data_IF_969316026974
#
_entry.id   IF_969316026974
#
_cell.length_a   1.000
_cell.length_b   1.000
_cell.length_c   1.000
_cell.angle_alpha   90.00
_cell.angle_beta   90.00
_cell.angle_gamma   90.00
#
_symmetry.space_group_name_H-M   'P 1'
#
loop_
_entity.id
_entity.type
_entity.pdbx_description
1 polymer ?
#
# COMPACT_ATOMS: atom_id res chain seq x y z
N UNK A 1 -16.69 1.12 -29.66
CA UNK A 1 -16.03 0.34 -28.70
C UNK A 1 -16.56 0.44 -27.32
N UNK A 2 -17.38 -0.42 -26.77
CA UNK A 2 -18.28 -0.41 -25.83
C UNK A 2 -17.37 -0.79 -24.08
N UNK A 3 -17.76 0.15 -23.76
CA UNK A 3 -17.45 -0.26 -21.72
C UNK A 3 -18.53 -0.64 -20.71
N UNK A 4 -18.70 -1.73 -20.85
CA UNK A 4 -19.70 -2.04 -19.67
C UNK A 4 -19.02 -2.14 -18.35
N UNK A 5 -19.81 -1.14 -17.45
CA UNK A 5 -19.27 -1.05 -16.24
C UNK A 5 -20.11 -2.23 -15.14
N UNK A 6 -19.90 -2.83 -14.29
CA UNK A 6 -20.10 -3.43 -13.06
C UNK A 6 -19.98 -2.93 -12.01
N UNK A 7 -20.85 -2.52 -11.08
CA UNK A 7 -20.44 -2.27 -9.38
C UNK A 7 -19.88 -3.81 -8.51
N UNK A 8 -19.18 -3.56 -8.00
CA UNK A 8 -18.79 -4.84 -7.34
C UNK A 8 -18.82 -5.28 -5.92
N UNK A 9 -18.57 -3.52 -5.44
CA UNK A 9 -18.99 -3.34 -4.14
C UNK A 9 -19.09 -1.98 -3.23
N UNK A 10 -19.53 -1.55 -2.46
CA UNK A 10 -19.61 -0.47 -1.92
C UNK A 10 -18.51 -0.39 -0.88
N UNK A 11 -17.72 1.05 -0.71
CA UNK A 11 -17.07 1.07 0.55
C UNK A 11 -16.71 2.87 0.88
N UNK A 12 -17.35 2.85 2.13
CA UNK A 12 -17.15 4.04 2.37
C UNK A 12 -15.48 4.77 1.66
N UNK A 13 -15.63 6.36 1.27
CA UNK A 13 -14.38 7.07 0.96
C UNK A 13 -13.47 5.92 0.34
N UNK A 14 -13.99 5.23 -0.76
CA UNK A 14 -13.24 3.98 -1.76
C UNK A 14 -12.68 4.71 -2.34
N UNK A 15 -10.84 4.91 -2.03
CA UNK A 15 -9.41 5.53 -2.64
C UNK A 15 -8.68 4.97 -3.52
N UNK A 16 -8.19 3.64 -2.69
CA UNK A 16 -7.05 3.30 -3.66
C UNK A 16 -7.14 2.12 -3.83
N UNK A 17 -6.91 1.70 -4.89
CA UNK A 17 -6.58 0.48 -5.99
C UNK A 17 -5.35 -0.58 -6.45
N UNK A 18 -5.00 -1.52 -6.38
CA UNK A 18 -3.54 -2.29 -6.64
C UNK A 18 -3.93 -3.20 -6.96
N UNK A 19 -3.08 -3.68 -7.94
CA UNK A 19 -2.98 -5.05 -8.48
C UNK A 19 -2.50 -6.00 -7.74
N UNK A 20 -2.63 -7.17 -7.29
CA UNK A 20 -2.15 -7.68 -6.41
C UNK A 20 -2.13 -9.38 -6.84
N UNK A 21 -1.07 -10.13 -6.68
CA UNK A 21 -0.66 -11.38 -7.63
C UNK A 21 -1.06 -12.69 -6.24
N UNK A 22 -1.52 -13.73 -6.08
CA UNK A 22 -1.58 -14.58 -5.05
C UNK A 22 -1.62 -15.67 -5.39
N UNK A 23 -0.73 -16.44 -5.25
CA UNK A 23 -0.77 -17.79 -6.02
C UNK A 23 -0.79 -18.00 -6.99
N UNK A 24 -0.29 -17.46 -7.59
CA UNK A 24 -0.46 -17.26 -9.28
C UNK A 24 -1.45 -16.57 -10.30
N UNK A 25 -2.53 -16.17 -9.18
CA UNK A 25 -4.00 -15.76 -9.98
C UNK A 25 -3.49 -14.33 -9.46
N UNK A 26 -4.08 -13.23 -10.76
CA UNK A 26 -4.33 -11.77 -10.44
C UNK A 26 -5.81 -11.85 -9.69
N UNK A 27 -5.19 -10.81 -8.73
CA UNK A 27 -6.48 -10.08 -7.78
C UNK A 27 -6.39 -8.97 -7.67
N UNK A 28 -7.05 -7.90 -7.00
CA UNK A 28 -6.54 -6.76 -7.22
C UNK A 28 -7.18 -6.02 -5.40
N UNK A 29 -6.34 -5.42 -4.90
CA UNK A 29 -6.69 -4.52 -3.57
C UNK A 29 -7.78 -3.56 -3.75
N UNK A 30 -8.36 -3.05 -2.95
CA UNK A 30 -9.18 -1.73 -2.55
C UNK A 30 -9.42 -1.19 -1.37
N UNK A 31 -8.50 -0.28 -0.90
CA UNK A 31 -8.99 0.48 0.24
C UNK A 31 -9.64 1.92 0.42
N UNK A 32 -9.79 2.78 1.88
CA UNK A 32 -10.16 3.62 1.87
C UNK A 32 -9.61 4.77 2.56
N UNK A 33 -10.03 5.72 1.86
CA UNK A 33 -9.07 6.75 2.53
C UNK A 33 -9.12 7.03 4.16
N UNK A 34 -10.37 6.93 4.63
CA UNK A 34 -10.73 6.78 5.95
C UNK A 34 -10.96 6.03 7.26
N UNK A 35 -11.85 5.75 7.74
CA UNK A 35 -11.72 4.36 8.88
C UNK A 35 -12.49 3.13 8.30
N UNK A 36 -12.10 2.98 6.81
CA UNK A 36 -12.84 1.97 6.40
C UNK A 36 -11.96 0.87 5.84
N UNK A 37 -12.50 -0.50 6.00
CA UNK A 37 -11.34 -1.74 5.77
C UNK A 37 -10.89 -1.70 4.51
N UNK A 38 -9.79 -2.16 4.06
CA UNK A 38 -9.04 -3.26 2.91
C UNK A 38 -9.51 -4.57 2.58
N UNK A 39 -10.02 -4.39 1.21
CA UNK A 39 -10.62 -5.61 0.98
C UNK A 39 -9.17 -6.37 -0.27
N UNK A 40 -9.62 -8.11 -0.44
CA UNK A 40 -8.74 -8.50 -1.26
C UNK A 40 -9.60 -9.17 -1.94
N UNK A 41 -9.68 -8.59 -3.46
CA UNK A 41 -10.67 -9.19 -4.71
C UNK A 41 -10.35 -10.54 -5.46
N UNK A 42 -10.77 -11.00 -6.11
CA UNK A 42 -10.52 -12.06 -7.34
C UNK A 42 -10.38 -10.82 -8.83
N UNK A 43 -10.11 -11.65 -9.63
CA UNK A 43 -9.97 -11.06 -10.85
C UNK A 43 -11.34 -10.56 -11.34
N UNK A 44 -12.00 -11.06 -10.97
CA UNK A 44 -13.59 -11.39 -11.43
C UNK A 44 -14.74 -10.17 -10.47
N UNK A 45 -14.17 -9.58 -9.30
CA UNK A 45 -14.61 -8.63 -8.72
C UNK A 45 -15.10 -9.17 -7.41
N UNK A 46 -15.07 -10.89 -6.80
CA UNK A 46 -15.40 -11.44 -5.84
C UNK A 46 -14.63 -10.74 -4.42
N UNK A 47 -15.02 -10.73 -3.45
CA UNK A 47 -14.29 -10.04 -2.30
C UNK A 47 -13.62 -11.67 -2.06
N UNK A 48 -13.12 -11.65 -1.57
CA UNK A 48 -12.25 -13.00 -1.05
C UNK A 48 -11.94 -12.71 0.35
N UNK A 49 -11.21 -11.79 0.90
CA UNK A 49 -10.29 -11.60 2.44
C UNK A 49 -11.56 -9.88 2.58
N UNK A 50 -10.78 -9.77 3.99
CA UNK A 50 -10.99 -8.59 4.75
C UNK A 50 -9.40 -8.60 5.10
N UNK A 51 -8.20 -7.77 4.23
CA UNK A 51 -7.33 -7.90 5.19
C UNK A 51 -6.94 -7.01 6.20
N UNK A 52 -7.93 -5.70 6.54
CA UNK A 52 -7.81 -5.51 7.71
C UNK A 52 -9.19 -4.59 7.64
N UNK A 53 -9.42 -4.05 8.66
CA UNK A 53 -10.96 -3.11 9.61
C UNK A 53 -10.46 -2.16 9.59
N UNK A 54 -9.41 -1.41 10.33
CA UNK A 54 -8.88 -0.08 10.57
C UNK A 54 -7.45 -0.65 10.73
N UNK A 55 -7.02 0.81 10.79
CA UNK A 55 -7.10 2.08 10.24
C UNK A 55 -7.17 2.38 8.73
N UNK A 56 -7.70 2.90 8.53
CA UNK A 56 -7.84 3.43 6.53
C UNK A 56 -6.71 4.08 6.55
N UNK A 57 -6.82 5.30 5.98
CA UNK A 57 -6.38 5.97 5.04
C UNK A 57 -4.67 6.07 4.54
N UNK A 58 -5.65 5.18 2.98
CA UNK A 58 -4.99 4.57 2.25
C UNK A 58 -4.61 5.36 1.32
N UNK A 59 -3.70 5.83 0.71
CA UNK A 59 -3.59 6.39 -0.43
C UNK A 59 -2.93 6.41 -1.65
N UNK A 60 -2.32 4.95 -1.45
CA UNK A 60 -0.94 4.07 -1.97
C UNK A 60 -1.12 2.85 -1.25
N UNK A 61 -1.13 1.71 -2.33
CA UNK A 61 -0.48 0.41 -1.88
C UNK A 61 -0.17 -0.21 -3.44
N UNK A 62 1.11 -0.88 -3.05
CA UNK A 62 1.89 -1.57 -4.16
C UNK A 62 2.03 -3.00 -3.69
N UNK A 63 1.93 -4.03 -4.24
CA UNK A 63 2.86 -5.46 -3.81
C UNK A 63 4.47 -5.45 -3.83
N UNK A 64 4.82 -6.15 -2.52
CA UNK A 64 6.22 -6.06 -2.37
C UNK A 64 6.77 -6.97 -3.89
N UNK A 65 7.52 -6.49 -4.65
CA UNK A 65 8.26 -7.20 -5.98
C UNK A 65 8.45 -8.51 -5.50
N UNK A 66 8.20 -9.53 -6.40
CA UNK A 66 8.44 -11.46 -6.15
C UNK A 66 7.76 -11.92 -5.07
N UNK A 67 7.09 -11.25 -4.31
CA UNK A 67 6.38 -11.51 -2.66
C UNK A 67 4.78 -11.76 -3.15
N UNK A 68 4.17 -13.09 -3.21
CA UNK A 68 3.00 -13.55 -3.54
C UNK A 68 2.13 -13.01 -1.86
N UNK A 69 2.54 -12.57 -0.85
CA UNK A 69 2.36 -13.06 0.58
C UNK A 69 1.99 -11.06 1.13
N UNK A 70 2.88 -10.19 0.38
CA UNK A 70 3.08 -9.10 0.91
C UNK A 70 3.13 -8.04 -0.02
N UNK A 71 2.14 -6.87 0.80
CA UNK A 71 2.12 -5.47 0.11
C UNK A 71 2.47 -4.61 1.18
N UNK A 72 2.69 -3.15 0.57
CA UNK A 72 2.58 -2.40 1.15
C UNK A 72 1.55 -0.73 1.20
N UNK A 73 1.61 -0.33 1.92
CA UNK A 73 0.35 0.59 1.95
C UNK A 73 1.01 1.93 3.16
N UNK A 74 -0.06 2.95 2.55
CA UNK A 74 -0.27 4.12 3.62
C UNK A 74 -0.99 3.71 4.52
N UNK A 75 -1.01 4.07 5.77
CA UNK A 75 -1.69 4.23 7.03
C UNK A 75 -2.37 5.53 7.41
N UNK A 76 -3.13 6.03 8.29
CA UNK A 76 -3.58 7.22 8.24
C UNK A 76 -3.44 8.27 7.77
N UNK A 77 -3.51 8.06 6.87
CA UNK A 77 -3.72 9.88 6.20
C UNK A 77 -5.10 10.36 5.49
N UNK A 78 -5.65 10.66 6.83
CA UNK A 78 -7.48 10.86 6.32
C UNK A 78 -6.88 12.46 5.74
N UNK A 79 -6.50 13.24 5.54
CA UNK A 79 -6.34 14.23 5.15
C UNK A 79 -4.93 14.60 4.84
N UNK A 80 -4.30 15.95 3.89
CA UNK A 80 -3.15 16.43 4.03
C UNK A 80 -3.18 17.41 5.29
N UNK A 81 -4.70 17.93 6.17
CA UNK A 81 -3.91 18.32 7.40
C UNK A 81 -4.24 17.45 8.28
N UNK A 82 -4.65 16.09 8.36
CA UNK A 82 -4.96 15.26 9.18
C UNK A 82 -4.52 13.83 9.33
N UNK A 83 -2.74 13.74 8.88
CA UNK A 83 -2.02 12.70 8.44
C UNK A 83 -0.46 13.05 9.10
N UNK A 84 -0.25 13.10 10.13
CA UNK A 84 0.76 13.50 10.88
C UNK A 84 1.28 12.50 11.79
N UNK A 85 0.55 11.67 12.00
CA UNK A 85 0.62 10.18 11.94
C UNK A 85 0.49 9.16 11.13
N UNK A 86 0.48 9.65 9.70
CA UNK A 86 0.60 9.00 8.88
C UNK A 86 2.23 7.95 8.85
N UNK A 87 2.02 6.82 8.12
CA UNK A 87 3.10 6.05 8.13
C UNK A 87 2.76 4.79 6.68
N UNK A 88 4.29 4.04 6.39
CA UNK A 88 3.78 3.31 5.67
C UNK A 88 3.87 1.42 6.55
N UNK A 89 3.16 0.46 6.30
CA UNK A 89 3.02 -0.60 6.61
C UNK A 89 3.34 -1.53 5.76
N UNK A 90 3.46 -2.37 6.31
CA UNK A 90 3.71 -3.86 5.29
C UNK A 90 2.90 -4.86 5.36
N UNK A 91 1.66 -5.38 5.20
CA UNK A 91 0.94 -6.33 5.12
C UNK A 91 1.37 -7.67 4.66
N UNK A 92 1.20 -8.53 5.76
CA UNK A 92 1.69 -9.64 5.01
C UNK A 92 0.69 -11.13 5.66
N UNK A 93 0.09 -11.78 4.39
CA UNK A 93 -0.54 -12.99 4.61
C UNK A 93 0.28 -14.03 5.62
N UNK A 94 -0.59 -14.60 6.17
CA UNK A 94 -0.38 -15.61 7.13
C UNK A 94 -1.02 -16.78 6.85
N UNK A 95 -1.90 -16.83 6.39
CA UNK A 95 -2.91 -18.15 5.70
C UNK A 95 -4.07 -17.25 5.54
N UNK A 96 -5.13 -18.01 5.26
CA UNK A 96 -6.32 -17.78 4.54
C UNK A 96 -6.95 -16.78 5.58
N UNK A 97 -7.64 -15.52 5.35
CA UNK A 97 -7.82 -14.73 6.17
C UNK A 97 -7.19 -13.99 7.37
N UNK A 98 -6.02 -14.50 7.30
CA UNK A 98 -4.68 -13.94 8.59
C UNK A 98 -4.13 -13.06 8.10
N UNK A 99 -4.01 -11.69 8.27
CA UNK A 99 -3.42 -10.65 7.88
C UNK A 99 -2.61 -9.84 8.71
N UNK A 100 -1.15 -10.25 9.07
CA UNK A 100 -0.10 -9.83 9.55
C UNK A 100 -0.04 -8.35 9.39
N UNK A 101 -0.70 -6.82 10.08
CA UNK A 101 0.01 -5.71 9.55
C UNK A 101 0.90 -5.07 10.54
N UNK A 102 2.24 -4.70 10.30
CA UNK A 102 3.43 -3.84 10.68
C UNK A 102 4.01 -2.55 10.26
N UNK A 103 3.96 -1.35 11.02
CA UNK A 103 4.33 0.06 10.80
C UNK A 103 6.03 -0.68 10.04
N UNK A 104 6.21 -0.09 9.10
CA UNK A 104 7.64 -0.27 8.17
C UNK A 104 8.60 0.92 8.04
N UNK A 105 7.84 1.93 8.25
CA UNK A 105 8.48 3.24 8.41
C UNK A 105 6.95 4.57 8.45
N UNK A 106 7.77 5.50 9.90
CA UNK A 106 6.77 6.44 10.11
C UNK A 106 7.33 7.60 9.11
N UNK A 107 5.87 7.90 8.72
CA UNK A 107 6.10 9.22 7.74
C UNK A 107 5.08 10.04 7.47
N UNK A 108 5.36 10.80 8.51
CA UNK A 108 4.24 12.11 8.40
C UNK A 108 4.18 12.82 7.18
N UNK A 109 2.65 13.12 6.95
CA UNK A 109 1.51 13.56 6.36
C UNK A 109 2.53 12.59 4.59
N UNK A 110 2.99 11.21 4.66
CA UNK A 110 3.26 10.89 3.23
C UNK A 110 1.41 10.87 2.66
N UNK A 111 1.63 11.08 0.81
CA UNK A 111 0.66 11.11 0.75
C UNK A 111 0.83 9.19 -0.33
N UNK A 112 2.28 9.15 -1.44
CA UNK A 112 2.47 8.63 -2.06
C UNK A 112 3.65 7.85 -2.10
N UNK A 113 3.76 6.67 -2.44
CA UNK A 113 5.00 6.09 -2.34
C UNK A 113 5.08 4.80 -3.91
N UNK A 114 6.23 4.53 -3.68
CA UNK A 114 6.55 3.51 -4.92
C UNK A 114 7.82 2.58 -4.82
N UNK A 115 7.85 1.65 -5.11
CA UNK A 115 9.22 0.64 -5.14
C UNK A 115 9.79 0.47 -6.67
N UNK A 116 11.21 1.15 -6.23
CA UNK A 116 11.90 1.38 -7.36
C UNK A 116 12.76 -0.55 -6.88
N UNK A 117 13.51 -1.04 -7.96
CA UNK A 117 14.02 -2.61 -8.25
C UNK A 117 15.43 -1.68 -8.65
N UNK A 118 16.69 -1.87 -8.19
CA UNK A 118 17.79 -1.77 -8.65
C UNK A 118 18.69 -2.44 -8.42
N UNK A 119 19.73 -2.99 -9.47
CA UNK A 119 20.96 -4.08 -9.15
C UNK A 119 20.45 -4.98 -7.88
N UNK A 120 19.64 -5.82 -8.40
CA UNK A 120 18.60 -6.09 -7.57
C UNK A 120 18.44 -6.28 -6.06
N UNK A 121 18.54 -4.71 -5.38
CA UNK A 121 17.93 -4.06 -4.49
C UNK A 121 16.60 -3.56 -4.64
N UNK A 122 15.45 -3.65 -3.36
CA UNK A 122 14.30 -2.69 -4.02
C UNK A 122 14.96 -1.20 -2.77
N UNK A 123 14.24 -0.44 -3.32
CA UNK A 123 14.34 1.02 -2.72
C UNK A 123 12.84 1.54 -2.49
N UNK A 124 12.53 1.67 -1.40
CA UNK A 124 11.31 2.83 -1.05
C UNK A 124 11.57 4.33 -1.34
N UNK A 125 10.85 4.54 -2.51
CA UNK A 125 10.51 6.00 -2.96
C UNK A 125 9.15 6.98 -2.20
N UNK A 126 9.41 7.73 -0.74
CA UNK A 126 8.23 8.24 -0.35
C UNK A 126 8.07 9.70 -0.49
N UNK A 127 7.03 10.02 -1.06
CA UNK A 127 6.48 11.54 -1.13
C UNK A 127 5.07 12.37 -0.10
N UNK A 128 6.14 13.42 1.11
CA UNK A 128 5.15 13.74 1.92
C UNK A 128 5.13 15.57 1.56
N UNK A 129 3.85 15.30 1.61
CA UNK A 129 2.96 16.41 1.36
C UNK A 129 3.21 17.95 1.51
N UNK A 130 4.14 17.65 2.74
CA UNK A 130 4.92 18.60 3.68
C UNK A 130 5.65 17.73 4.75
N UNK A 131 6.16 18.63 5.66
CA UNK A 131 7.11 18.19 6.44
C UNK A 131 7.18 18.64 7.82
N UNK A 132 5.82 19.06 7.85
CA UNK A 132 5.36 19.56 9.44
C UNK A 132 4.23 20.54 9.40
N UNK A 133 3.64 20.93 10.51
CA UNK A 133 2.73 22.20 10.72
C UNK A 133 2.80 22.51 12.35
N UNK A 134 2.76 23.58 12.22
CA UNK A 134 2.48 24.13 13.41
C UNK A 134 1.12 24.50 13.72
N UNK A 135 -0.07 25.00 13.12
CA UNK A 135 -1.57 24.30 12.84
C UNK A 135 -1.85 23.63 12.13
N UNK A 136 -3.33 23.50 12.49
CA UNK A 136 -4.07 22.86 11.23
C UNK A 136 -3.83 23.12 9.36
N UNK A 137 -4.30 24.14 9.00
CA UNK A 137 -3.50 24.20 7.58
C UNK A 137 -2.39 25.43 7.79
N UNK A 138 -1.87 24.94 8.33
CA UNK A 138 -0.30 25.22 7.98
C UNK A 138 0.71 24.67 6.83
N UNK A 139 0.84 25.57 5.63
CA UNK A 139 1.29 24.91 4.50
C UNK A 139 2.70 25.59 3.99
N UNK A 140 3.16 26.42 5.33
CA UNK A 140 4.46 27.29 5.30
C UNK A 140 5.43 25.95 4.98
N UNK A 141 5.93 25.10 5.58
CA UNK A 141 7.52 23.82 5.84
C UNK A 141 6.57 22.92 4.24
N UNK A 142 7.72 22.96 3.42
CA UNK A 142 7.64 22.76 2.33
C UNK A 142 7.10 20.82 2.30
N UNK A 143 7.14 20.41 1.72
CA UNK A 143 6.87 18.87 1.43
C UNK A 143 8.20 18.10 1.11
N UNK A 144 8.48 17.24 0.99
CA UNK A 144 9.94 16.27 1.13
C UNK A 144 9.57 15.10 0.30
N UNK A 145 10.76 14.43 -0.32
CA UNK A 145 10.86 13.25 -1.12
C UNK A 145 11.87 12.51 -0.21
N UNK A 146 11.76 11.15 0.54
CA UNK A 146 13.00 10.46 0.95
C UNK A 146 13.14 8.84 0.02
N UNK A 147 13.98 8.43 0.24
CA UNK A 147 14.88 6.94 -0.29
C UNK A 147 15.05 6.45 0.86
N UNK A 148 14.40 5.22 0.76
CA UNK A 148 14.75 3.84 2.11
C UNK A 148 15.63 3.01 1.51
N UNK A 149 16.18 1.89 1.46
CA UNK A 149 16.43 0.56 1.00
C UNK A 149 15.73 0.13 1.41
N UNK A 150 15.01 -0.85 1.17
CA UNK A 150 13.95 -2.09 1.60
C UNK A 150 14.96 -3.37 2.40
N UNK A 151 14.68 -3.90 3.51
CA UNK A 151 15.62 -4.80 4.03
C UNK A 151 15.04 -6.12 3.25
N UNK A 152 16.63 -7.24 3.12
CA UNK A 152 16.62 -8.01 2.22
C UNK A 152 15.41 -9.01 2.68
N UNK A 153 14.53 -9.14 3.92
CA UNK A 153 14.00 -10.27 4.35
C UNK A 153 12.80 -9.87 3.55
N UNK A 154 12.17 -8.61 2.96
CA UNK A 154 11.11 -8.06 2.73
C UNK A 154 11.63 -8.74 1.16
N UNK A 155 12.62 -8.72 0.15
CA UNK A 155 13.27 -8.58 -0.93
C UNK A 155 13.48 -9.86 -1.23
N UNK A 156 13.83 -10.71 -0.40
CA UNK A 156 14.66 -12.09 -0.39
C UNK A 156 14.27 -13.09 -1.88
N UNK A 157 12.33 -12.61 -2.19
CA UNK A 157 12.17 -13.89 -3.17
C UNK A 157 12.54 -13.12 -4.93
N UNK A 158 13.78 -11.89 -5.08
CA UNK A 158 14.29 -12.23 -6.14
C UNK A 158 15.70 -12.36 -6.66
N UNK A 159 16.23 -13.46 -5.74
CA UNK A 159 17.25 -14.27 -5.86
C UNK A 159 16.97 -15.20 -6.85
N UNK A 160 15.89 -16.11 -6.79
CA UNK A 160 15.77 -17.58 -7.10
C UNK A 160 15.21 -17.86 -8.50
N UNK A 161 15.29 -16.87 -9.45
CA UNK A 161 14.99 -17.19 -10.96
C UNK A 161 15.94 -16.76 -12.00
N UNK A 162 16.98 -16.95 -11.76
CA UNK A 162 18.25 -17.13 -12.98
C UNK A 162 19.16 -17.99 -12.67
N UNK A 163 18.42 -19.45 -13.28
CA UNK A 163 19.52 -20.18 -13.14
C UNK A 163 18.48 -21.40 -13.91
N UNK A 164 18.32 -20.87 -15.41
CA UNK A 164 17.92 -22.44 -16.07
C UNK A 164 19.04 -22.40 -16.98
N UNK A 165 19.02 -23.55 -17.62
CA UNK A 165 20.63 -24.04 -17.56
C UNK A 165 20.88 -24.24 -19.20
#
# INVERSE_FOLDING_TARGET
MFVKKKSICELEKCYSIAPFQQNGEPRFLVAAEKHAPCYLFSENGEKLETVWTEPGGVMTMQQVPGREDQFLATHKFYSPNDSAEARIVIATRRGESDWQIRTLVEAPFVHRFGILQRNGKAYLLVCCLKSGHDYKDDWTKPGKTLAALLPATISTALTRRTSCP
#
